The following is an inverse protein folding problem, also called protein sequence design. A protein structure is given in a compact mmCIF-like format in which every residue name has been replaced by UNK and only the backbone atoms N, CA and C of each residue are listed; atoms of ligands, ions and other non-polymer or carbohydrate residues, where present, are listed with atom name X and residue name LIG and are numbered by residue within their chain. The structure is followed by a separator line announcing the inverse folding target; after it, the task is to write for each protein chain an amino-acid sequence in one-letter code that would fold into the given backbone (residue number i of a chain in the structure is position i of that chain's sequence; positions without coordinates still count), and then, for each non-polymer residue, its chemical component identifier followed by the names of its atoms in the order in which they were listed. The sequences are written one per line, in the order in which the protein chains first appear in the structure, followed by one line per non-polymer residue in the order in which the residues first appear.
data_IF_413421766772
#
_entry.id   IF_413421766772
#
_cell.length_a   1.000
_cell.length_b   1.000
_cell.length_c   1.000
_cell.angle_alpha   90.00
_cell.angle_beta   90.00
_cell.angle_gamma   90.00
#
_symmetry.space_group_name_H-M   'P 1'
#
loop_
_entity.id
_entity.type
_entity.pdbx_description
1 polymer ?
#
# COMPACT_ATOMS: atom_id res chain seq x y z
N UNK A 1 50.64 8.02 -39.32
CA UNK A 1 49.12 8.46 -40.19
C UNK A 1 47.87 7.67 -39.33
N UNK A 2 48.42 6.33 -38.94
CA UNK A 2 47.61 4.87 -38.10
C UNK A 2 47.46 5.30 -36.86
N UNK A 3 48.57 6.40 -36.06
CA UNK A 3 48.00 6.39 -35.05
C UNK A 3 47.34 8.14 -34.88
N UNK A 4 47.55 9.03 -35.71
CA UNK A 4 46.67 9.79 -36.03
C UNK A 4 44.96 9.65 -36.08
N UNK A 5 44.94 8.41 -36.92
CA UNK A 5 43.39 8.09 -37.20
C UNK A 5 42.77 7.41 -36.28
N UNK A 6 43.65 6.65 -35.49
CA UNK A 6 43.21 5.94 -34.10
C UNK A 6 42.88 6.94 -33.38
N UNK A 7 43.14 7.83 -32.92
CA UNK A 7 42.56 8.95 -31.48
C UNK A 7 41.91 9.53 -32.11
N UNK A 8 40.97 9.85 -33.67
CA UNK A 8 40.35 10.34 -34.48
C UNK A 8 38.95 9.17 -34.17
N UNK A 9 39.32 7.91 -34.38
CA UNK A 9 38.31 6.85 -34.52
C UNK A 9 37.36 6.45 -32.83
N UNK A 10 39.27 6.98 -32.08
CA UNK A 10 38.32 6.81 -30.10
C UNK A 10 37.02 7.88 -29.96
N UNK A 11 37.26 8.84 -30.46
CA UNK A 11 36.79 9.81 -30.73
C UNK A 11 35.43 10.24 -31.13
N UNK A 12 35.02 9.67 -32.80
CA UNK A 12 33.42 9.13 -33.27
C UNK A 12 33.19 8.15 -32.44
N UNK A 13 33.83 7.39 -31.87
CA UNK A 13 33.26 6.09 -31.31
C UNK A 13 32.43 6.87 -29.68
N UNK A 14 33.09 7.89 -28.74
CA UNK A 14 32.29 8.22 -28.33
C UNK A 14 30.95 8.45 -28.36
N UNK A 15 31.32 9.82 -28.95
CA UNK A 15 30.25 9.99 -30.18
C UNK A 15 29.17 9.13 -30.01
N UNK A 16 28.62 8.18 -30.76
CA UNK A 16 28.46 7.24 -31.29
C UNK A 16 27.32 6.66 -30.26
N UNK A 17 28.42 6.68 -29.20
CA UNK A 17 28.25 5.85 -27.81
C UNK A 17 26.98 6.76 -27.19
N UNK A 18 27.27 7.86 -26.82
CA UNK A 18 26.49 8.76 -26.54
C UNK A 18 25.36 9.33 -27.47
N UNK A 19 25.22 9.56 -28.31
CA UNK A 19 24.20 9.06 -29.40
C UNK A 19 23.39 7.60 -29.45
N UNK A 20 23.48 6.64 -29.14
CA UNK A 20 22.97 5.17 -28.62
C UNK A 20 22.69 5.50 -27.19
N UNK A 21 22.89 6.08 -26.48
CA UNK A 21 22.98 6.69 -24.51
C UNK A 21 21.48 7.97 -24.69
N UNK A 22 21.20 8.67 -25.69
CA UNK A 22 20.69 9.22 -25.81
C UNK A 22 19.52 8.98 -26.40
N UNK A 23 19.41 7.80 -27.12
CA UNK A 23 18.15 7.15 -27.97
C UNK A 23 17.58 6.06 -26.59
N UNK A 24 18.54 5.72 -26.20
CA UNK A 24 18.07 4.81 -24.63
C UNK A 24 16.93 5.85 -24.04
N UNK A 25 17.44 6.94 -24.01
CA UNK A 25 17.02 7.96 -22.66
C UNK A 25 15.17 8.32 -23.30
N UNK A 26 15.27 8.21 -24.83
CA UNK A 26 13.50 8.13 -25.25
C UNK A 26 12.83 7.24 -24.97
N UNK A 27 13.20 6.43 -24.09
CA UNK A 27 12.73 5.26 -24.35
C UNK A 27 12.19 5.19 -22.29
N UNK A 28 10.95 5.29 -22.40
CA UNK A 28 10.64 5.21 -20.76
C UNK A 28 10.51 3.62 -20.02
N UNK A 29 11.12 2.79 -20.49
CA UNK A 29 11.25 1.44 -20.11
C UNK A 29 12.73 1.76 -19.53
N UNK A 30 13.39 2.41 -20.16
CA UNK A 30 15.01 2.67 -20.24
C UNK A 30 15.31 3.71 -18.78
N UNK A 31 14.39 4.31 -18.85
CA UNK A 31 14.37 5.10 -17.44
C UNK A 31 14.16 4.99 -16.70
N UNK A 32 15.07 5.58 -15.32
CA UNK A 32 15.08 5.33 -14.12
C UNK A 32 14.84 6.42 -12.62
N UNK A 33 14.54 6.66 -11.57
CA UNK A 33 14.79 7.52 -10.91
C UNK A 33 14.41 8.65 -11.39
N UNK A 34 15.07 9.61 -11.19
CA UNK A 34 15.01 11.24 -11.81
C UNK A 34 14.55 11.51 -13.48
N UNK A 35 15.35 10.84 -14.01
CA UNK A 35 15.06 10.89 -15.50
C UNK A 35 13.87 10.35 -15.52
N UNK A 36 12.86 9.51 -15.33
CA UNK A 36 11.93 8.82 -15.13
C UNK A 36 10.71 9.56 -15.07
N UNK A 37 11.15 10.34 -13.60
CA UNK A 37 9.84 11.32 -12.86
C UNK A 37 9.84 12.36 -13.95
N UNK A 38 10.85 13.33 -14.16
CA UNK A 38 10.90 14.07 -15.37
C UNK A 38 10.44 13.96 -16.32
N UNK A 39 10.67 12.52 -16.75
CA UNK A 39 10.17 12.47 -18.29
C UNK A 39 8.37 12.16 -18.35
N UNK A 40 8.14 11.63 -17.38
CA UNK A 40 6.61 11.47 -16.87
C UNK A 40 6.06 12.39 -16.67
N UNK A 41 6.51 13.28 -15.82
CA UNK A 41 6.09 14.75 -15.16
C UNK A 41 5.65 16.05 -16.80
N UNK A 42 6.85 16.20 -17.64
CA UNK A 42 7.19 16.86 -18.59
C UNK A 42 5.83 16.38 -19.69
N UNK A 43 5.68 15.26 -19.62
CA UNK A 43 4.53 14.24 -20.72
C UNK A 43 3.27 14.63 -20.15
N UNK A 44 3.27 14.03 -18.91
CA UNK A 44 1.52 13.63 -18.23
C UNK A 44 1.31 14.61 -17.32
N UNK A 45 2.34 15.22 -16.24
CA UNK A 45 2.26 15.73 -15.11
C UNK A 45 2.07 14.82 -14.01
N UNK A 46 2.06 13.47 -14.25
CA UNK A 46 2.06 12.31 -13.02
C UNK A 46 3.42 12.87 -12.17
N UNK A 47 2.94 12.86 -10.95
CA UNK A 47 4.18 13.01 -9.96
C UNK A 47 4.64 11.97 -9.48
N UNK A 48 5.96 11.28 -8.85
CA UNK A 48 6.04 10.14 -8.06
C UNK A 48 5.44 10.37 -6.68
N UNK A 49 4.73 9.36 -5.88
CA UNK A 49 4.14 9.29 -4.60
C UNK A 49 5.45 9.25 -3.89
N UNK A 50 5.97 9.81 -3.01
CA UNK A 50 6.79 10.05 -1.96
C UNK A 50 6.91 8.94 -0.91
N UNK A 51 5.99 8.30 -0.89
CA UNK A 51 5.21 7.27 0.66
C UNK A 51 5.34 8.61 1.96
N UNK A 52 4.30 7.84 3.02
CA UNK A 52 4.28 8.84 3.98
C UNK A 52 4.97 8.40 5.28
N UNK A 53 4.59 8.38 6.27
CA UNK A 53 5.06 8.14 7.69
C UNK A 53 4.03 7.55 8.38
N UNK A 54 4.19 6.37 8.94
CA UNK A 54 3.23 5.67 10.28
C UNK A 54 2.48 6.19 11.44
N UNK A 55 1.22 6.43 12.04
CA UNK A 55 1.38 7.07 12.83
C UNK A 55 0.35 6.26 13.84
N UNK A 56 0.58 6.63 15.13
CA UNK A 56 -0.70 5.88 16.00
C UNK A 56 -0.69 7.22 17.52
N UNK A 57 -1.64 6.57 18.48
CA UNK A 57 -1.73 6.93 19.71
C UNK A 57 -1.15 6.07 20.94
N UNK A 58 -0.08 6.34 21.53
CA UNK A 58 0.34 5.70 22.41
C UNK A 58 -0.56 6.27 24.11
N UNK A 59 -0.72 5.35 24.63
CA UNK A 59 -0.90 5.49 25.76
C UNK A 59 -0.48 5.54 26.69
N UNK A 60 0.23 6.84 27.30
CA UNK A 60 1.67 6.97 28.43
C UNK A 60 1.38 7.03 29.81
N UNK A 61 1.83 6.23 30.47
CA UNK A 61 1.72 6.05 32.23
C UNK A 61 2.95 7.05 33.13
N UNK A 62 2.55 7.99 33.78
CA UNK A 62 3.51 8.63 34.87
C UNK A 62 3.02 10.24 35.39
N UNK A 63 4.20 10.82 35.49
CA UNK A 63 3.72 12.29 35.99
C UNK A 63 4.85 12.89 35.54
N UNK A 64 4.38 13.57 34.21
CA UNK A 64 5.28 14.67 33.08
C UNK A 64 5.08 14.69 32.30
N UNK A 65 5.90 15.57 31.08
CA UNK A 65 5.36 15.93 30.21
C UNK A 65 6.16 15.59 28.88
N UNK A 66 5.67 15.03 27.88
CA UNK A 66 6.10 14.18 27.29
C UNK A 66 6.32 15.68 26.13
N UNK A 67 7.36 16.19 25.26
CA UNK A 67 7.68 17.23 24.38
C UNK A 67 7.99 16.27 23.37
N UNK A 68 6.99 17.06 22.22
CA UNK A 68 7.28 17.24 20.41
C UNK A 68 8.75 16.45 20.38
N UNK A 69 8.94 15.08 20.13
CA UNK A 69 10.26 15.04 19.30
C UNK A 69 10.82 13.62 20.39
N UNK A 70 10.01 13.69 21.43
CA UNK A 70 10.45 12.26 22.82
C UNK A 70 10.22 11.05 21.76
N UNK A 71 11.36 10.60 21.76
CA UNK A 71 11.11 9.05 21.17
C UNK A 71 10.52 7.91 21.86
N UNK A 72 10.02 6.82 21.36
CA UNK A 72 9.47 5.58 21.87
C UNK A 72 10.09 4.60 20.77
N UNK A 73 10.07 3.52 20.83
CA UNK A 73 10.47 2.63 20.05
C UNK A 73 9.56 1.43 20.37
N UNK A 74 9.94 0.32 19.09
CA UNK A 74 9.34 -1.21 19.89
C UNK A 74 10.60 -1.65 20.19
N UNK A 75 10.59 -3.18 20.66
CA UNK A 75 11.55 -4.33 20.60
C UNK A 75 12.50 -4.38 19.35
N UNK A 76 12.27 -4.32 18.59
CA UNK A 76 12.53 -4.71 17.22
C UNK A 76 13.43 -2.62 16.55
N UNK A 77 13.66 -1.68 17.35
CA UNK A 77 13.97 -0.74 17.29
C UNK A 77 13.57 0.27 15.96
N UNK A 78 12.03 -0.21 16.21
CA UNK A 78 11.27 0.79 15.32
C UNK A 78 11.17 2.30 15.83
N UNK A 79 11.67 3.08 15.69
CA UNK A 79 11.22 4.51 16.17
C UNK A 79 9.69 5.36 15.88
N UNK A 80 9.61 6.17 16.68
CA UNK A 80 8.34 6.86 16.91
C UNK A 80 8.50 8.02 17.74
N UNK A 81 8.46 9.72 17.27
CA UNK A 81 8.86 10.90 17.63
C UNK A 81 7.06 11.42 17.97
N UNK A 82 7.14 11.99 19.13
CA UNK A 82 5.57 12.09 19.79
C UNK A 82 5.53 13.76 18.89
N UNK A 83 4.15 14.11 18.25
CA UNK A 83 3.71 14.80 17.45
C UNK A 83 3.97 16.26 17.91
N UNK A 84 3.47 16.11 19.48
CA UNK A 84 2.68 17.08 20.34
C UNK A 84 3.38 17.56 21.71
N UNK A 85 3.16 18.35 22.79
CA UNK A 85 3.87 18.01 23.83
C UNK A 85 2.52 18.11 24.93
N UNK A 86 2.52 16.73 25.76
CA UNK A 86 1.46 16.39 26.37
C UNK A 86 1.79 16.62 28.08
N UNK A 87 0.65 16.94 28.70
CA UNK A 87 1.44 16.33 29.71
C UNK A 87 0.52 15.39 30.24
N UNK A 88 1.33 14.27 31.11
CA UNK A 88 0.87 13.21 31.54
C UNK A 88 0.67 13.26 33.09
N UNK A 89 -0.69 12.96 33.86
CA UNK A 89 -1.04 13.44 34.85
C UNK A 89 -1.80 11.34 35.00
N UNK A 90 -1.18 10.78 35.81
CA UNK A 90 -1.08 9.18 35.55
C UNK A 90 -1.61 8.43 34.54
N UNK A 91 -2.28 8.91 33.46
CA UNK A 91 -2.41 8.19 32.25
C UNK A 91 -2.75 9.69 31.20
N UNK A 92 -2.30 9.14 30.09
CA UNK A 92 -2.17 9.87 28.76
C UNK A 92 -1.99 9.67 27.63
N UNK A 93 -2.62 10.36 26.66
CA UNK A 93 -2.70 9.75 25.45
C UNK A 93 -1.43 10.51 24.40
N UNK A 94 -0.83 9.96 24.09
CA UNK A 94 0.92 11.04 22.96
C UNK A 94 0.23 10.49 21.48
N UNK A 95 0.24 11.29 20.45
CA UNK A 95 0.09 11.16 19.36
C UNK A 95 1.97 10.90 19.11
N UNK A 96 2.03 9.64 17.94
CA UNK A 96 3.20 9.74 17.61
C UNK A 96 3.61 9.35 16.22
N UNK A 97 4.48 9.95 15.24
CA UNK A 97 4.40 8.95 13.86
C UNK A 97 5.86 8.90 13.98
N UNK A 98 6.29 7.36 13.01
CA UNK A 98 7.20 6.81 12.56
C UNK A 98 8.58 7.67 12.63
N UNK A 99 9.96 7.92 12.87
CA UNK A 99 10.64 8.33 12.18
C UNK A 99 11.12 7.88 10.31
N UNK A 100 11.00 6.78 10.12
CA UNK A 100 10.89 6.33 8.80
C UNK A 100 9.73 6.16 7.77
N UNK A 101 9.94 7.00 6.89
CA UNK A 101 8.69 6.77 5.89
C UNK A 101 8.87 5.12 5.42
N UNK A 102 7.54 4.52 5.24
CA UNK A 102 7.09 3.42 4.62
C UNK A 102 6.44 1.93 5.22
N UNK A 103 6.23 1.05 5.30
CA UNK A 103 5.84 0.14 5.56
C UNK A 103 6.51 -0.52 6.93
N UNK A 104 7.95 0.04 7.05
CA UNK A 104 8.56 -0.80 8.45
C UNK A 104 8.08 -0.17 9.39
N UNK A 105 7.22 0.86 9.54
CA UNK A 105 6.65 1.95 10.50
C UNK A 105 4.99 1.53 10.70
N UNK A 106 4.81 -0.07 10.30
CA UNK A 106 3.62 -0.63 10.03
C UNK A 106 3.88 -1.49 11.45
N UNK A 107 3.41 -1.22 12.34
CA UNK A 107 3.27 -2.31 13.52
C UNK A 107 2.01 -2.54 13.93
N UNK A 108 1.99 -3.50 15.02
CA UNK A 108 1.10 -4.15 15.49
C UNK A 108 0.82 -3.32 16.78
N UNK A 109 -0.09 -3.98 17.65
CA UNK A 109 -1.21 -3.33 18.91
C UNK A 109 0.19 -3.39 20.05
N UNK A 110 -0.30 -3.32 21.07
CA UNK A 110 1.20 -3.41 21.99
C UNK A 110 2.71 -3.96 21.53
N UNK A 111 3.08 -2.92 20.75
CA UNK A 111 4.59 -3.53 20.51
C UNK A 111 5.50 -2.13 20.63
N UNK A 112 4.97 -1.07 20.80
CA UNK A 112 6.05 0.14 21.15
C UNK A 112 6.08 0.24 22.39
N UNK A 113 6.90 0.11 23.06
CA UNK A 113 7.19 -0.41 24.60
C UNK A 113 7.90 -0.03 25.05
N UNK A 114 9.07 0.84 24.50
CA UNK A 114 10.36 1.02 24.94
C UNK A 114 10.40 2.72 24.79
N UNK A 115 11.21 3.18 25.80
CA UNK A 115 11.27 4.47 25.57
C UNK A 115 13.12 4.72 26.03
N UNK A 116 13.53 4.54 24.67
CA UNK A 116 14.99 4.64 24.19
C UNK A 116 15.86 5.80 25.35
N UNK A 117 15.57 7.19 25.39
CA UNK A 117 15.43 7.78 26.36
C UNK A 117 15.01 8.41 27.21
N UNK A 118 15.05 8.49 28.53
CA UNK A 118 14.09 8.70 29.89
C UNK A 118 13.63 9.88 29.51
N UNK A 119 12.51 9.62 29.53
CA UNK A 119 11.87 11.17 29.70
C UNK A 119 11.17 11.41 31.20
N UNK A 120 11.48 12.24 32.04
CA UNK A 120 11.47 12.25 33.13
C UNK A 120 9.91 12.30 33.95
N UNK A 121 9.45 11.12 34.61
CA UNK A 121 8.09 11.03 35.04
C UNK A 121 7.35 10.15 34.48
N UNK A 122 8.12 10.02 33.06
CA UNK A 122 7.24 8.53 32.49
C UNK A 122 7.78 7.35 32.62
N UNK A 123 7.12 5.90 32.79
CA UNK A 123 6.71 5.16 33.37
C UNK A 123 6.79 3.89 32.29
N UNK A 124 5.80 3.82 31.49
CA UNK A 124 5.30 3.27 30.65
C UNK A 124 4.87 3.83 29.49
N UNK A 125 5.06 2.83 28.19
CA UNK A 125 4.47 3.73 26.85
C UNK A 125 3.70 1.96 26.49
N UNK A 126 2.58 2.24 25.31
CA UNK A 126 1.94 1.13 24.71
C UNK A 126 1.28 1.71 23.22
N UNK A 127 1.19 1.39 22.30
CA UNK A 127 -0.12 1.30 21.73
C UNK A 127 -1.25 0.72 22.00
N UNK A 128 -2.51 1.00 21.85
CA UNK A 128 -3.30 0.07 22.14
C UNK A 128 -3.87 -0.38 20.80
N UNK A 129 -3.55 0.60 19.26
CA UNK A 129 -4.22 -0.09 18.50
C UNK A 129 -2.89 0.39 17.58
N UNK A 130 -3.24 -1.03 16.35
CA UNK A 130 -2.06 -0.75 15.34
C UNK A 130 -1.38 0.76 14.83
N UNK A 131 -0.36 0.87 13.90
CA UNK A 131 0.09 2.09 13.67
C UNK A 131 -0.79 1.95 11.96
N UNK A 132 -0.86 2.90 11.35
CA UNK A 132 -1.94 3.32 10.36
C UNK A 132 -0.81 4.35 9.68
N UNK A 133 -1.29 4.60 8.12
CA UNK A 133 -0.60 5.22 6.97
C UNK A 133 0.72 5.06 6.85
N UNK A 134 1.25 3.98 7.09
CA UNK A 134 2.88 4.28 6.80
C UNK A 134 2.69 3.00 5.36
N UNK A 135 3.37 4.00 4.31
CA UNK A 135 3.02 3.52 2.71
C UNK A 135 4.41 3.83 2.11
N UNK A 136 5.09 2.97 1.55
CA UNK A 136 6.57 3.19 0.63
C UNK A 136 6.68 3.97 -0.28
N UNK A 137 7.57 4.32 -0.67
CA UNK A 137 8.06 5.52 -1.73
C UNK A 137 7.57 4.81 -2.91
N UNK A 138 6.63 5.24 -3.54
CA UNK A 138 5.88 4.46 -5.17
C UNK A 138 7.22 4.18 -6.01
N UNK A 139 7.53 2.99 -6.44
CA UNK A 139 8.67 2.58 -7.22
C UNK A 139 8.34 2.99 -8.99
N UNK A 140 9.97 3.25 -9.43
CA UNK A 140 9.88 3.47 -11.06
C UNK A 140 9.21 2.51 -11.89
N UNK A 141 8.30 1.18 -11.41
CA UNK A 141 7.77 0.25 -12.16
C UNK A 141 6.24 1.04 -11.60
N UNK A 142 5.57 1.02 -10.78
CA UNK A 142 4.61 2.06 -10.54
C UNK A 142 4.08 2.51 -11.17
N UNK A 143 5.09 4.17 -11.06
CA UNK A 143 5.10 5.23 -12.04
C UNK A 143 5.18 4.91 -13.04
N UNK A 144 5.95 4.29 -14.09
CA UNK A 144 5.68 3.80 -15.75
C UNK A 144 4.97 3.27 -15.51
N UNK A 145 4.04 2.44 -14.94
CA UNK A 145 2.47 1.64 -14.89
C UNK A 145 1.63 2.94 -15.11
N UNK A 146 1.62 3.55 -14.44
CA UNK A 146 0.45 5.11 -14.01
C UNK A 146 0.74 5.90 -15.44
N UNK A 147 1.94 6.18 -15.90
CA UNK A 147 2.20 6.97 -16.96
C UNK A 147 1.93 6.15 -18.22
N UNK A 148 1.71 5.11 -18.30
CA UNK A 148 1.18 4.15 -19.37
C UNK A 148 -0.38 3.77 -19.23
N UNK A 149 -1.03 4.23 -18.14
CA UNK A 149 -2.33 3.92 -17.99
C UNK A 149 -3.25 5.50 -18.53
N UNK A 150 -2.38 7.05 -17.91
CA UNK A 150 -2.91 7.51 -18.42
C UNK A 150 -2.08 7.70 -20.01
N UNK A 151 -1.72 7.02 -21.01
CA UNK A 151 -1.61 7.06 -22.58
C UNK A 151 -2.59 6.32 -23.11
N UNK A 152 -2.90 4.86 -22.54
CA UNK A 152 -3.68 4.03 -22.97
C UNK A 152 -5.33 4.27 -22.29
N UNK A 153 -5.48 4.33 -21.41
CA UNK A 153 -6.83 4.59 -20.47
C UNK A 153 -7.27 5.90 -20.21
N UNK A 154 -7.27 7.06 -21.64
CA UNK A 154 -7.62 8.15 -21.30
C UNK A 154 -8.79 8.56 -20.05
N UNK A 155 -8.56 9.51 -19.14
CA UNK A 155 -9.32 9.57 -18.27
C UNK A 155 -10.57 10.90 -18.96
N UNK A 156 -11.41 10.55 -19.25
CA UNK A 156 -12.56 11.95 -19.44
C UNK A 156 -13.80 11.94 -18.77
N UNK A 157 -14.19 13.14 -18.85
CA UNK A 157 -15.83 14.23 -18.51
C UNK A 157 -16.60 12.74 -17.43
N UNK A 158 -16.03 12.08 -16.44
CA UNK A 158 -16.20 11.05 -15.31
C UNK A 158 -16.40 10.05 -15.57
N UNK A 159 -15.85 9.78 -16.98
CA UNK A 159 -15.73 7.86 -17.13
C UNK A 159 -15.17 6.92 -15.58
N UNK A 160 -15.28 5.78 -15.80
CA UNK A 160 -14.60 5.08 -14.90
C UNK A 160 -13.09 5.02 -14.81
N UNK A 161 -12.30 5.55 -15.57
CA UNK A 161 -10.95 5.55 -15.95
C UNK A 161 -10.54 6.88 -15.24
N UNK A 162 -11.47 8.03 -15.36
CA UNK A 162 -11.67 9.53 -14.36
C UNK A 162 -11.92 9.06 -12.83
N UNK A 163 -12.64 8.15 -12.24
CA UNK A 163 -12.88 7.89 -10.83
C UNK A 163 -11.39 7.05 -10.60
N UNK A 164 -10.88 6.35 -11.24
CA UNK A 164 -9.89 5.86 -10.99
C UNK A 164 -8.84 6.47 -10.45
N UNK A 165 -8.56 7.40 -11.71
CA UNK A 165 -7.82 8.49 -11.44
C UNK A 165 -7.77 9.56 -10.43
N UNK A 166 -8.50 9.60 -9.80
CA UNK A 166 -8.90 10.68 -8.63
C UNK A 166 -8.44 10.04 -7.67
N UNK A 167 -9.11 8.82 -7.55
CA UNK A 167 -8.55 8.01 -6.14
C UNK A 167 -7.46 7.90 -6.20
N UNK A 168 -6.45 7.32 -7.26
CA UNK A 168 -5.09 7.13 -7.36
C UNK A 168 -4.34 8.52 -7.29
N UNK A 169 -4.91 9.42 -7.57
CA UNK A 169 -3.96 11.08 -7.48
C UNK A 169 -3.95 11.20 -5.68
N UNK A 170 -4.57 10.44 -5.03
CA UNK A 170 -4.27 10.42 -3.36
C UNK A 170 -3.43 9.38 -3.08
N UNK A 171 -2.11 9.91 -2.33
CA UNK A 171 -1.65 9.43 -1.66
C UNK A 171 -2.17 8.35 -0.63
N UNK A 172 -1.29 7.16 -0.69
CA UNK A 172 -1.72 6.24 0.09
C UNK A 172 -2.63 5.17 -0.39
N UNK A 173 -3.33 5.30 -1.70
CA UNK A 173 -4.20 4.50 -2.16
C UNK A 173 -3.39 3.20 -3.52
N UNK A 174 -4.03 2.39 -3.25
CA UNK A 174 -3.02 1.27 -3.42
C UNK A 174 -3.49 1.23 -5.41
N UNK A 175 -2.47 0.75 -5.91
CA UNK A 175 -2.79 0.09 -7.65
C UNK A 175 -3.97 0.06 -8.36
N UNK A 176 -4.57 -1.16 -7.34
CA UNK A 176 -5.66 -1.56 -8.08
C UNK A 176 -6.75 -0.97 -7.29
N UNK A 177 -8.09 -0.09 -8.19
CA UNK A 177 -9.15 1.02 -7.35
C UNK A 177 -10.58 0.06 -8.25
N UNK A 178 -11.14 -0.49 -7.32
CA UNK A 178 -12.44 -0.78 -8.40
C UNK A 178 -13.71 0.20 -8.68
N UNK A 179 -14.09 0.04 -9.74
CA UNK A 179 -15.61 1.50 -9.83
C UNK A 179 -16.67 0.59 -10.38
N UNK A 180 -17.62 1.09 -9.52
CA UNK A 180 -19.06 0.15 -9.70
C UNK A 180 -20.05 1.05 -10.44
N UNK A 181 -20.44 1.44 -11.35
CA UNK A 181 -21.69 2.69 -12.05
C UNK A 181 -22.92 1.91 -11.17
N UNK A 182 -23.49 2.88 -10.95
CA UNK A 182 -25.46 2.54 -10.77
C UNK A 182 -25.79 1.63 -9.46
N UNK A 183 -24.60 1.46 -8.78
CA UNK A 183 -24.61 0.75 -7.64
C UNK A 183 -26.04 0.72 -6.36
N UNK A 184 -26.16 1.84 -6.18
CA UNK A 184 -27.43 2.26 -5.53
C UNK A 184 -28.62 3.14 -6.34
N UNK A 185 -29.27 2.63 -7.53
CA UNK A 185 -29.65 3.42 -8.73
C UNK A 185 -29.14 4.51 -9.21
N UNK A 186 -29.76 5.31 -10.57
CA UNK A 186 -29.11 6.42 -11.16
C UNK A 186 -28.49 7.56 -10.03
N UNK A 187 -27.18 7.37 -11.48
CA UNK A 187 -26.34 8.54 -10.78
C UNK A 187 -25.64 8.11 -9.46
N UNK A 188 -25.60 6.91 -9.32
CA UNK A 188 -24.44 6.51 -7.99
C UNK A 188 -23.38 5.83 -8.50
N UNK A 189 -22.40 6.30 -8.10
CA UNK A 189 -20.86 5.42 -8.37
C UNK A 189 -20.63 5.25 -6.89
N UNK A 190 -19.95 3.76 -6.80
CA UNK A 190 -19.11 3.52 -5.55
C UNK A 190 -17.65 3.23 -6.20
N UNK A 191 -16.77 3.87 -5.43
CA UNK A 191 -15.18 3.70 -5.87
C UNK A 191 -14.84 2.97 -4.48
N UNK A 192 -14.27 1.70 -4.80
CA UNK A 192 -13.06 0.62 -3.94
C UNK A 192 -12.27 1.24 -3.87
N UNK A 193 -10.93 1.17 -2.61
CA UNK A 193 -9.55 1.56 -2.55
C UNK A 193 -9.08 0.83 -1.76
N UNK A 194 -8.08 0.24 -1.99
CA UNK A 194 -7.46 -0.37 -0.41
C UNK A 194 -6.15 0.63 -0.65
N UNK A 195 -4.99 -0.18 0.57
CA UNK A 195 -3.77 0.81 0.93
C UNK A 195 -2.61 0.39 -0.26
N UNK A 196 -1.71 1.23 -0.45
CA UNK A 196 -0.55 0.92 -1.01
C UNK A 196 0.10 -0.62 -0.89
N UNK A 197 -0.35 -0.92 0.49
CA UNK A 197 -0.01 -1.99 1.12
C UNK A 197 -0.65 -4.02 0.91
N UNK A 198 -1.89 -3.27 0.14
CA UNK A 198 -2.75 -4.26 -0.35
C UNK A 198 -3.94 -4.79 0.68
N UNK A 199 -4.34 -4.01 1.96
CA UNK A 199 -4.84 -4.29 2.98
C UNK A 199 -6.30 -3.35 2.99
N UNK A 200 -7.62 -3.00 3.29
CA UNK A 200 -8.07 -2.43 3.69
C UNK A 200 -7.56 -0.90 3.57
N UNK A 201 -8.28 -0.11 3.37
CA UNK A 201 -8.20 1.43 3.36
C UNK A 201 -8.74 1.77 4.36
N UNK A 202 -8.07 2.87 5.47
CA UNK A 202 -7.84 3.27 6.77
C UNK A 202 -9.20 4.63 6.39
N UNK A 203 -9.92 4.43 7.82
CA UNK A 203 -11.25 5.70 7.56
C UNK A 203 -10.22 6.45 7.10
N UNK A 204 -8.97 7.60 7.53
CA UNK A 204 -8.97 8.54 7.06
C UNK A 204 -8.19 8.83 5.99
N UNK A 205 -7.91 7.45 5.15
CA UNK A 205 -7.79 7.26 3.62
C UNK A 205 -9.44 7.20 3.01
N UNK A 206 -10.14 6.77 3.23
CA UNK A 206 -11.60 6.57 2.71
C UNK A 206 -12.22 7.89 2.60
N UNK A 207 -11.73 9.00 3.76
CA UNK A 207 -12.37 9.98 3.70
C UNK A 207 -11.57 11.01 2.90
N UNK A 208 -10.24 11.33 3.04
CA UNK A 208 -9.34 12.28 2.13
C UNK A 208 -10.09 11.63 0.55
N UNK A 209 -9.78 10.33 0.15
CA UNK A 209 -10.80 10.50 -0.98
C UNK A 209 -12.23 10.90 -1.53
N UNK A 210 -13.13 10.16 -0.46
CA UNK A 210 -14.25 10.65 -0.61
C UNK A 210 -14.07 12.68 -0.31
N UNK A 211 -13.71 12.93 0.24
CA UNK A 211 -13.29 14.51 -0.17
C UNK A 211 -12.70 15.10 -1.08
N UNK A 212 -12.10 14.69 -1.61
CA UNK A 212 -11.58 14.78 -3.20
C UNK A 212 -12.48 14.51 -4.38
N UNK A 213 -12.81 13.50 -4.36
CA UNK A 213 -13.82 12.92 -5.23
C UNK A 213 -15.82 13.60 -5.16
N UNK A 214 -16.10 13.83 -4.06
CA UNK A 214 -16.95 14.33 -3.95
C UNK A 214 -17.58 14.25 -2.78
N UNK A 215 -17.19 15.63 -2.03
CA UNK A 215 -17.00 15.37 -0.72
C UNK A 215 -18.76 15.72 -0.46
N UNK A 216 -19.07 15.43 0.55
CA UNK A 216 -20.76 15.17 1.51
C UNK A 216 -21.35 16.16 2.41
N UNK A 217 -19.76 16.77 2.89
CA UNK A 217 -20.15 17.57 4.03
C UNK A 217 -20.94 17.33 4.79
N UNK A 218 -22.14 18.10 5.59
CA UNK A 218 -22.58 17.90 6.59
C UNK A 218 -24.13 17.21 6.28
N UNK A 219 -24.59 16.00 7.25
CA UNK A 219 -25.61 15.25 6.87
C UNK A 219 -26.77 16.19 7.97
N UNK A 220 -27.94 16.53 7.04
CA UNK A 220 -29.26 16.50 7.58
C UNK A 220 -30.12 15.62 8.26
N UNK A 221 -29.85 15.52 9.23
CA UNK A 221 -30.28 14.13 10.05
C UNK A 221 -31.80 14.25 10.01
N UNK A 222 -32.46 15.26 9.49
CA UNK A 222 -33.95 15.47 9.31
C UNK A 222 -34.58 15.33 7.75
N UNK A 223 -33.93 15.37 7.20
CA UNK A 223 -33.87 14.92 5.83
C UNK A 223 -33.15 14.00 5.14
N UNK A 224 -32.14 13.29 5.89
CA UNK A 224 -31.26 12.41 5.54
C UNK A 224 -30.62 12.66 4.05
N UNK A 225 -30.38 14.39 4.02
CA UNK A 225 -29.67 14.85 2.68
C UNK A 225 -28.31 15.49 3.36
N UNK A 226 -27.33 15.00 2.55
CA UNK A 226 -25.67 15.53 2.45
C UNK A 226 -25.68 17.06 1.67
N UNK A 227 -24.95 17.95 2.43
CA UNK A 227 -25.25 19.27 2.43
C UNK A 227 -24.23 19.39 0.52
N UNK A 228 -23.24 18.85 0.52
CA UNK A 228 -22.34 18.98 -0.79
C UNK A 228 -22.40 17.26 -2.05
N UNK A 229 -23.18 16.79 -1.02
CA UNK A 229 -23.16 15.13 -1.38
C UNK A 229 -23.78 15.21 -3.50
N UNK A 230 -22.79 15.13 -4.46
CA UNK A 230 -23.24 15.47 -5.46
C UNK A 230 -23.44 16.45 -6.12
N UNK A 231 -22.89 17.54 -5.25
CA UNK A 231 -23.02 19.51 -5.96
C UNK A 231 -22.01 19.42 -7.37
N UNK A 232 -20.97 18.68 -7.48
CA UNK A 232 -20.28 18.62 -7.97
C UNK A 232 -18.90 19.97 -7.55
N UNK A 233 -18.63 19.94 -6.24
CA UNK A 233 -17.52 20.62 -5.68
C UNK A 233 -16.09 20.27 -5.29
N UNK A 234 -16.19 18.94 -5.48
CA UNK A 234 -14.89 18.04 -5.63
C UNK A 234 -14.32 17.96 -7.31
N UNK A 235 -14.29 16.46 -7.86
CA UNK A 235 -13.91 16.47 -9.14
C UNK A 235 -14.64 16.02 -9.67
N UNK A 236 -15.82 15.13 -8.78
CA UNK A 236 -17.41 14.43 -9.69
C UNK A 236 -17.88 15.15 -10.39
N UNK A 237 -18.51 15.04 -11.31
CA UNK A 237 -19.56 15.68 -12.26
C UNK A 237 -21.04 15.98 -10.77
N UNK A 238 -21.28 17.03 -11.28
CA UNK A 238 -22.56 17.38 -10.61
C UNK A 238 -23.67 16.56 -11.15
N UNK A 239 -24.67 15.70 -10.05
CA UNK A 239 -25.12 15.18 -10.15
C UNK A 239 -24.80 13.43 -10.01
N UNK A 240 -23.71 13.42 -9.88
CA UNK A 240 -23.08 12.25 -9.62
C UNK A 240 -22.68 11.81 -8.80
N UNK A 241 -23.40 11.04 -7.52
CA UNK A 241 -22.94 10.64 -6.55
C UNK A 241 -22.09 9.79 -5.72
N UNK A 242 -20.59 10.33 -5.75
CA UNK A 242 -19.96 9.30 -5.06
C UNK A 242 -20.12 8.97 -4.32
N UNK A 243 -19.32 7.35 -3.89
CA UNK A 243 -19.32 6.71 -2.39
C UNK A 243 -18.00 5.75 -2.58
N UNK A 244 -16.94 6.49 -1.44
CA UNK A 244 -15.64 6.17 -1.71
C UNK A 244 -15.96 4.59 -0.26
N UNK A 245 -15.62 3.46 -0.47
CA UNK A 245 -15.74 2.62 0.70
C UNK A 245 -14.32 2.12 0.30
N UNK A 246 -14.09 1.08 1.40
CA UNK A 246 -12.58 -0.11 0.81
C UNK A 246 -13.38 -1.72 0.42
N UNK A 247 -12.63 -2.55 0.87
CA UNK A 247 -12.58 -3.92 0.16
C UNK A 247 -12.74 -4.68 1.97
N UNK A 248 -13.65 -5.81 1.77
CA UNK A 248 -13.32 -6.53 2.98
C UNK A 248 -12.98 -8.04 2.74
N UNK A 249 -12.00 -8.22 3.90
CA UNK A 249 -11.03 -9.15 4.37
C UNK A 249 -11.80 -10.55 3.80
N UNK A 250 -11.17 -11.29 2.87
CA UNK A 250 -11.15 -12.92 2.91
C UNK A 250 -9.63 -13.32 3.63
N UNK A 251 -10.28 -14.09 4.78
CA UNK A 251 -9.09 -14.84 5.25
C UNK A 251 -9.03 -16.22 4.83
N UNK A 252 -7.51 -16.47 4.39
CA UNK A 252 -7.34 -17.59 3.41
C UNK A 252 -6.23 -18.46 4.74
N UNK A 253 -6.55 -19.59 4.92
CA UNK A 253 -5.50 -20.20 5.92
C UNK A 253 -4.73 -21.38 4.95
N UNK A 254 -3.72 -21.52 5.46
CA UNK A 254 -3.02 -22.22 4.66
C UNK A 254 -2.26 -23.43 5.56
N UNK A 255 -2.33 -24.64 5.41
CA UNK A 255 -1.48 -25.77 5.75
C UNK A 255 -0.50 -26.74 5.02
N UNK A 256 0.45 -26.91 5.36
CA UNK A 256 1.33 -27.14 4.24
C UNK A 256 2.43 -28.30 5.28
N UNK A 257 2.56 -29.59 4.29
CA UNK A 257 3.47 -30.48 5.08
C UNK A 257 4.68 -30.77 4.38
N UNK A 258 5.73 -30.11 4.57
CA UNK A 258 7.07 -29.74 4.40
C UNK A 258 8.18 -30.10 4.79
N UNK A 259 8.69 -30.72 3.87
CA UNK A 259 10.22 -31.19 4.28
C UNK A 259 11.54 -29.92 4.33
N UNK A 260 11.68 -29.75 5.52
CA UNK A 260 12.65 -28.41 5.40
C UNK A 260 14.21 -28.68 5.51
N UNK A 261 15.07 -27.85 4.76
CA UNK A 261 16.23 -27.50 4.80
C UNK A 261 16.61 -27.75 6.44
N UNK A 262 18.20 -27.95 6.11
CA UNK A 262 19.34 -27.70 6.90
C UNK A 262 19.23 -26.23 7.92
N UNK A 263 19.12 -25.69 8.55
CA UNK A 263 19.44 -24.50 9.41
C UNK A 263 17.98 -23.75 9.24
N UNK A 264 16.98 -24.38 8.84
CA UNK A 264 15.92 -23.54 9.26
C UNK A 264 15.23 -23.81 10.00
N UNK A 265 14.27 -22.59 10.92
CA UNK A 265 13.43 -23.27 11.82
C UNK A 265 11.94 -23.03 11.17
N UNK A 266 11.12 -23.65 11.80
CA UNK A 266 9.40 -23.71 11.34
C UNK A 266 9.43 -22.12 11.44
N UNK A 267 9.01 -21.55 12.56
CA UNK A 267 9.06 -19.75 12.48
C UNK A 267 10.10 -18.89 11.30
N UNK A 268 11.06 -19.50 10.69
CA UNK A 268 11.87 -18.57 9.68
C UNK A 268 10.68 -18.74 8.70
N UNK A 269 10.94 -20.22 8.19
CA UNK A 269 10.15 -21.01 6.73
C UNK A 269 8.73 -20.43 7.27
N UNK A 270 7.88 -20.24 8.45
CA UNK A 270 6.58 -19.82 8.55
C UNK A 270 6.50 -18.06 7.70
N UNK A 271 7.45 -17.72 8.59
CA UNK A 271 7.37 -15.89 8.25
C UNK A 271 7.89 -15.69 6.47
N UNK A 272 9.20 -16.53 6.02
CA UNK A 272 8.95 -16.58 4.43
C UNK A 272 7.79 -16.59 3.44
N UNK A 273 7.01 -18.07 4.09
CA UNK A 273 5.46 -18.33 3.35
C UNK A 273 4.83 -17.04 3.42
N UNK A 274 4.86 -16.68 4.54
CA UNK A 274 3.79 -15.33 4.85
C UNK A 274 4.12 -14.39 4.09
N UNK A 275 5.58 -14.23 4.51
CA UNK A 275 5.67 -13.05 3.25
C UNK A 275 5.41 -13.57 1.42
N UNK A 276 6.02 -14.40 0.97
CA UNK A 276 5.92 -14.95 -0.18
C UNK A 276 4.23 -15.00 -0.80
N UNK A 277 3.35 -15.20 0.07
CA UNK A 277 1.66 -15.23 0.29
C UNK A 277 1.43 -14.07 -0.08
N UNK A 278 1.68 -13.18 0.97
CA UNK A 278 1.65 -11.73 1.14
C UNK A 278 1.77 -11.22 0.02
N UNK A 279 2.91 -10.99 -0.87
CA UNK A 279 3.16 -10.68 -1.77
C UNK A 279 2.14 -10.55 -3.17
N UNK A 280 1.45 -11.90 -3.19
CA UNK A 280 0.68 -12.54 -4.00
C UNK A 280 -0.59 -11.76 -3.85
N UNK A 281 -0.77 -11.76 -2.85
CA UNK A 281 -2.22 -11.26 -2.27
C UNK A 281 -2.62 -9.81 -2.63
N UNK A 282 -1.40 -9.58 -1.88
CA UNK A 282 -1.19 -7.90 -2.92
C UNK A 282 -1.57 -7.57 -4.78
N UNK A 283 -0.74 -8.49 -5.37
CA UNK A 283 -0.64 -8.46 -6.37
C UNK A 283 -2.17 -8.94 -7.01
N UNK A 284 -2.99 -9.78 -6.26
CA UNK A 284 -4.23 -9.85 -7.26
C UNK A 284 -5.17 -8.74 -6.40
N UNK A 285 -5.41 -8.37 -5.60
CA UNK A 285 -6.04 -7.58 -4.63
C UNK A 285 -6.58 -6.50 -5.59
N UNK A 286 -7.99 -6.27 -5.93
CA UNK A 286 -9.31 -5.53 -6.52
C UNK A 286 -8.37 -6.11 -8.06
N UNK A 287 -7.98 -7.37 -8.23
CA UNK A 287 -7.71 -7.03 -9.90
C UNK A 287 -8.89 -8.16 -10.91
N UNK A 288 -9.51 -7.89 -11.30
CA UNK A 288 -10.87 -8.20 -12.52
C UNK A 288 -10.45 -9.70 -12.81
N UNK A 289 -9.07 -9.45 -13.45
CA UNK A 289 -8.95 -10.51 -14.17
C UNK A 289 -8.05 -11.38 -13.59
N UNK A 290 -7.79 -11.62 -12.01
CA UNK A 290 -7.00 -12.47 -11.41
C UNK A 290 -8.02 -13.06 -10.25
N UNK A 291 -9.55 -12.62 -10.09
CA UNK A 291 -10.60 -12.58 -9.06
C UNK A 291 -10.22 -14.24 -7.87
N UNK A 292 -9.35 -14.62 -7.99
CA UNK A 292 -10.07 -15.80 -6.94
C UNK A 292 -7.89 -16.21 -6.81
N UNK A 293 -7.71 -16.75 -5.35
CA UNK A 293 -6.58 -17.45 -5.37
C UNK A 293 -6.43 -18.47 -5.92
N UNK A 294 -5.28 -18.64 -6.57
CA UNK A 294 -4.86 -19.64 -7.30
C UNK A 294 -4.14 -20.74 -6.08
N UNK A 295 -4.35 -21.82 -6.51
CA UNK A 295 -4.15 -23.21 -5.44
C UNK A 295 -2.66 -23.34 -5.85
N UNK A 296 -2.28 -23.56 -7.38
CA UNK A 296 -0.90 -24.05 -7.57
C UNK A 296 -0.13 -22.55 -7.64
N UNK A 297 -0.54 -21.23 -7.34
CA UNK A 297 0.49 -20.52 -7.18
C UNK A 297 1.01 -19.96 -5.85
N UNK A 298 -0.11 -20.73 -4.93
CA UNK A 298 0.40 -21.41 -3.10
C UNK A 298 1.67 -22.12 -3.47
N UNK A 299 1.09 -23.34 -3.40
CA UNK A 299 2.38 -24.72 -4.18
C UNK A 299 3.81 -23.92 -4.24
N UNK A 300 3.76 -23.33 -5.36
CA UNK A 300 4.82 -22.74 -5.80
C UNK A 300 5.32 -21.31 -5.06
N UNK A 301 4.91 -20.74 -4.81
CA UNK A 301 5.15 -20.21 -3.71
C UNK A 301 6.19 -20.52 -2.41
N UNK A 302 5.02 -21.81 -2.02
CA UNK A 302 5.95 -22.34 -0.90
C UNK A 302 7.19 -23.76 -1.09
N UNK A 303 7.13 -24.34 -2.60
CA UNK A 303 8.30 -24.92 -2.82
C UNK A 303 9.50 -23.66 -3.52
N UNK A 304 9.45 -22.10 -3.67
CA UNK A 304 10.00 -21.17 -3.78
C UNK A 304 10.99 -21.20 -2.71
N UNK A 305 10.05 -20.79 -1.18
CA UNK A 305 10.60 -20.25 -0.31
C UNK A 305 12.07 -20.54 0.48
N UNK A 306 13.10 -19.81 0.68
CA UNK A 306 13.92 -20.17 1.58
C UNK A 306 13.41 -21.17 3.06
N UNK A 307 14.28 -22.72 2.55
CA UNK A 307 14.03 -23.37 3.68
C UNK A 307 13.08 -24.72 3.72
N UNK A 308 12.81 -24.42 2.63
CA UNK A 308 11.53 -25.17 1.78
C UNK A 308 12.29 -26.34 0.99
N UNK A 309 12.47 -27.66 1.47
CA UNK A 309 12.82 -28.45 0.11
C UNK A 309 11.84 -29.20 -1.00
N UNK A 310 10.84 -29.48 -0.32
CA UNK A 310 9.48 -29.88 -0.63
C UNK A 310 8.57 -29.79 0.01
N UNK A 311 6.88 -29.96 -0.36
CA UNK A 311 5.85 -29.53 -0.15
C UNK A 311 4.99 -30.96 -0.50
N UNK A 312 4.82 -31.75 0.42
CA UNK A 312 4.16 -33.17 0.11
C UNK A 312 2.62 -32.51 0.16
N UNK A 313 1.95 -31.73 0.70
CA UNK A 313 0.63 -31.59 0.83
C UNK A 313 0.54 -30.30 1.13
N UNK A 314 -0.85 -29.69 0.72
CA UNK A 314 -1.05 -28.38 0.87
C UNK A 314 -2.79 -27.92 0.82
N UNK A 315 -3.36 -27.59 2.54
CA UNK A 315 -4.38 -27.12 2.09
C UNK A 315 -4.66 -25.94 2.10
N UNK A 316 -5.53 -25.22 1.51
CA UNK A 316 -6.33 -23.53 1.52
C UNK A 316 -7.92 -23.80 2.00
N UNK A 317 -8.16 -22.71 3.01
CA UNK A 317 -9.56 -23.46 4.16
C UNK A 317 -9.49 -24.52 3.97
N UNK A 318 -9.05 -25.67 4.07
CA UNK A 318 -9.38 -27.23 4.40
C UNK A 318 -9.68 -28.31 3.34
N UNK A 319 -8.87 -27.38 1.95
CA UNK A 319 -9.00 -27.71 0.76
C UNK A 319 -8.22 -27.68 -0.66
N UNK A 320 -8.16 -27.95 -1.63
CA UNK A 320 -7.44 -28.24 -2.62
C UNK A 320 -7.54 -27.21 -3.88
N UNK A 321 -8.88 -26.87 -3.97
CA UNK A 321 -9.18 -25.56 -5.05
C UNK A 321 -8.64 -24.46 -4.63
N UNK A 322 -8.97 -23.62 -6.13
CA UNK A 322 -9.08 -22.19 -6.12
C UNK A 322 -10.31 -21.75 -4.96
N UNK A 323 -9.82 -20.44 -4.68
CA UNK A 323 -10.70 -19.81 -3.27
C UNK A 323 -11.35 -18.57 -4.46
N UNK A 324 -12.55 -18.52 -4.96
CA UNK A 324 -12.95 -17.42 -6.10
C UNK A 324 -12.99 -16.29 -4.75
N UNK A 325 -12.55 -14.39 -5.35
CA UNK A 325 -12.55 -13.35 -4.79
C UNK A 325 -13.69 -12.85 -4.82
N UNK A 326 -14.45 -12.34 -4.36
CA UNK A 326 -16.09 -11.40 -4.81
C UNK A 326 -15.14 -10.16 -5.15
N UNK A 327 -16.17 -9.33 -6.37
CA UNK A 327 -15.53 -8.45 -7.19
C UNK A 327 -17.13 -8.11 -7.22
N UNK A 328 -18.22 -7.45 -6.40
CA UNK A 328 -19.32 -7.11 -6.81
C UNK A 328 -19.59 -5.35 -6.46
N UNK A 329 -20.22 -4.99 -6.63
CA UNK A 329 -20.77 -3.75 -5.78
C UNK A 329 -21.00 -3.94 -4.66
N UNK A 330 -21.96 -5.20 -4.14
CA UNK A 330 -22.68 -5.43 -2.98
C UNK A 330 -21.83 -6.88 -1.84
N UNK A 331 -20.32 -7.03 -2.50
CA UNK A 331 -19.30 -8.03 -1.57
C UNK A 331 -18.25 -7.37 -2.72
N UNK A 332 -17.25 -6.79 -2.21
CA UNK A 332 -16.02 -6.39 -2.68
C UNK A 332 -14.59 -7.33 -1.75
N UNK A 333 -14.14 -8.08 -1.96
CA UNK A 333 -13.29 -8.94 -0.92
C UNK A 333 -12.04 -8.76 -1.63
N UNK A 334 -11.21 -8.91 -0.98
CA UNK A 334 -8.94 -8.92 -1.05
C UNK A 334 -8.89 -10.43 0.20
N UNK A 335 -8.03 -10.82 -0.75
CA UNK A 335 -7.49 -12.17 0.24
C UNK A 335 -6.66 -11.50 1.28
N UNK A 336 -6.56 -12.04 1.94
CA UNK A 336 -5.39 -11.78 4.02
C UNK A 336 -5.14 -12.99 4.07
N UNK A 337 -3.99 -13.35 4.43
CA UNK A 337 -3.42 -14.18 4.71
C UNK A 337 -3.54 -14.94 6.58
N UNK A 338 -4.44 -15.68 6.84
CA UNK A 338 -4.92 -15.77 8.14
C UNK A 338 -3.65 -16.95 8.84
N UNK A 339 -3.98 -18.17 9.13
CA UNK A 339 -3.21 -19.12 9.97
C UNK A 339 -2.50 -19.77 9.37
N UNK A 340 -0.98 -19.53 9.25
CA UNK A 340 -0.16 -20.71 8.39
C UNK A 340 0.76 -21.78 9.28
N UNK A 341 0.11 -22.47 9.07
CA UNK A 341 0.83 -24.20 9.77
C UNK A 341 0.90 -24.66 8.74
N UNK A 342 2.08 -24.81 9.55
CA UNK A 342 3.47 -25.98 8.74
C UNK A 342 3.69 -27.60 9.43
N UNK A 343 3.65 -28.86 8.98
CA UNK A 343 4.03 -29.52 9.74
C UNK A 343 5.45 -30.53 8.86
N UNK A 344 6.16 -31.64 9.70
CA UNK A 344 7.21 -32.37 8.89
C UNK A 344 6.38 -33.10 8.10
N UNK A 345 6.94 -33.24 6.46
CA UNK A 345 6.78 -34.15 5.75
C UNK A 345 7.05 -35.43 6.20
#
# INVERSE_FOLDING_TARGET
LYDTLKAVAIEIAKVYKNMDDIVSMMDVDNLVGTDLEKYVYQRKGITKDLGSYAKTTLTVNGQGTVYMGNIFETRTSIQFAALNDTNINGSGIVLVQCLEIGSIGMVEANTIVQIPVTIKGIVSCTNPNPTEDGYDEESNDSLRQKYYEAIRKPAFSGNRYHYIKWAKDISGVGENVEVFPLWNGPNTVKVIIIDTNGNPASDSLIEKVQNYIDPKGTLDTSTGKWSTWGTGIGEAPMGAYCTVCTATIKTINIAAAIKKAENYTDDDIKSNITKGISNYFKSIALDEKNNYVSFAKIININLSTDGVNDCNTLAINGGNLNIPISLTAALCEIPAVGEVSISDA
#
